data_IF_391989783565
#
_entry.id   IF_391989783565
#
_cell.length_a   1.000
_cell.length_b   1.000
_cell.length_c   1.000
_cell.angle_alpha   90.00
_cell.angle_beta   90.00
_cell.angle_gamma   90.00
#
_symmetry.space_group_name_H-M   'P 1'
#
loop_
_entity.id
_entity.type
_entity.pdbx_description
1 polymer ?
#
# COMPACT_ATOMS: atom_id res chain seq x y z
N UNK A 1 20.24 -1.72 -14.94
CA UNK A 1 20.06 -0.44 -14.43
C UNK A 1 20.49 0.15 -13.05
N UNK A 2 21.56 1.23 -13.33
CA UNK A 2 22.16 1.85 -11.57
C UNK A 2 21.28 2.09 -10.84
N UNK A 3 21.11 1.95 -9.76
CA UNK A 3 20.14 2.51 -8.81
C UNK A 3 21.28 3.56 -8.75
N UNK A 4 20.04 4.88 -8.79
CA UNK A 4 21.05 6.25 -8.37
C UNK A 4 21.01 6.34 -7.17
N UNK A 5 21.99 5.98 -6.06
CA UNK A 5 21.92 6.56 -4.94
C UNK A 5 21.44 7.78 -4.84
N UNK A 6 20.27 8.32 -4.28
CA UNK A 6 19.69 9.87 -4.34
C UNK A 6 20.95 10.49 -2.89
N UNK A 7 21.53 10.34 -3.17
CA UNK A 7 22.59 10.84 -1.51
C UNK A 7 21.63 12.80 -1.54
N UNK A 8 20.68 12.15 -0.37
CA UNK A 8 20.13 13.47 0.25
C UNK A 8 21.12 13.89 1.16
N UNK A 9 21.18 15.27 1.08
CA UNK A 9 21.49 15.93 2.09
C UNK A 9 21.04 16.42 3.66
N UNK A 10 21.61 15.97 4.57
CA UNK A 10 20.92 16.31 5.99
C UNK A 10 21.80 17.24 6.76
N UNK A 11 20.84 18.20 7.63
CA UNK A 11 21.34 19.26 8.38
C UNK A 11 20.67 18.80 9.90
N UNK A 12 20.66 19.80 10.56
CA UNK A 12 20.48 19.54 12.00
C UNK A 12 19.52 20.53 12.21
N UNK A 13 18.37 20.89 13.24
CA UNK A 13 17.59 21.47 13.93
C UNK A 13 17.82 22.82 14.39
N UNK A 14 19.16 22.68 14.48
CA UNK A 14 20.27 23.77 15.44
C UNK A 14 20.51 24.47 14.56
N UNK A 15 20.79 24.51 12.97
CA UNK A 15 21.17 24.91 12.03
C UNK A 15 20.41 25.73 10.72
N UNK A 16 19.49 25.24 10.97
CA UNK A 16 17.73 25.55 11.03
C UNK A 16 17.86 26.74 11.26
N UNK A 17 17.38 26.64 13.09
CA UNK A 17 17.37 27.53 13.45
C UNK A 17 18.51 28.68 13.39
N UNK A 18 19.57 28.54 13.39
CA UNK A 18 21.09 29.43 13.53
C UNK A 18 20.65 30.13 11.98
N UNK A 19 20.73 29.46 10.43
CA UNK A 19 20.79 30.00 9.53
C UNK A 19 20.25 29.16 8.77
N UNK A 20 17.97 29.84 8.54
CA UNK A 20 17.42 28.98 7.65
C UNK A 20 17.71 29.37 6.29
N UNK A 21 18.63 29.92 5.32
CA UNK A 21 19.09 30.55 4.19
C UNK A 21 19.77 29.87 4.20
N UNK A 22 21.07 29.36 4.77
CA UNK A 22 21.94 28.34 4.13
C UNK A 22 21.52 26.38 3.79
N UNK A 23 20.37 26.55 4.94
CA UNK A 23 19.78 25.36 4.63
C UNK A 23 18.75 25.14 3.19
N UNK A 24 18.60 25.98 2.47
CA UNK A 24 17.68 26.04 1.15
C UNK A 24 18.97 26.46 0.40
N UNK A 25 19.93 27.04 0.42
CA UNK A 25 21.16 27.69 -0.50
C UNK A 25 21.80 25.51 -0.81
N UNK A 26 22.07 25.28 0.38
CA UNK A 26 22.13 23.75 0.22
C UNK A 26 21.14 22.61 -0.37
N UNK A 27 20.05 22.89 -0.25
CA UNK A 27 18.82 22.11 -0.93
C UNK A 27 19.09 22.68 -2.63
N UNK A 28 19.15 24.17 -2.57
CA UNK A 28 19.26 24.69 -4.34
C UNK A 28 20.83 24.04 -5.07
N UNK A 29 21.89 23.84 -4.15
CA UNK A 29 23.32 23.20 -4.56
C UNK A 29 22.93 21.90 -5.07
N UNK A 30 22.23 20.64 -3.99
CA UNK A 30 21.77 19.48 -3.96
C UNK A 30 20.71 19.43 -5.33
N UNK A 31 20.45 20.00 -5.30
CA UNK A 31 19.29 19.97 -6.11
C UNK A 31 18.10 18.52 -5.82
N UNK A 32 18.06 19.05 -4.24
CA UNK A 32 16.81 18.11 -4.05
C UNK A 32 17.18 18.17 -2.73
N UNK A 33 16.03 18.16 -1.56
CA UNK A 33 15.04 18.61 -0.11
C UNK A 33 16.51 17.91 0.61
N UNK A 34 16.95 18.80 1.73
CA UNK A 34 17.49 18.84 3.16
C UNK A 34 16.76 18.36 4.03
N UNK A 35 17.23 17.26 4.71
CA UNK A 35 16.65 16.15 6.06
C UNK A 35 16.84 17.16 6.86
N UNK A 36 15.89 17.27 7.98
CA UNK A 36 15.96 18.01 9.17
C UNK A 36 16.06 17.24 10.49
N UNK A 37 17.27 16.62 10.99
CA UNK A 37 17.36 15.64 12.21
C UNK A 37 17.14 16.44 13.46
N UNK A 38 16.10 16.23 14.43
CA UNK A 38 16.38 17.08 15.24
C UNK A 38 16.80 15.56 16.40
N UNK A 39 17.91 15.39 16.83
CA UNK A 39 18.84 14.89 17.35
C UNK A 39 18.83 13.23 16.32
N UNK A 40 17.91 12.45 16.97
CA UNK A 40 18.26 11.04 16.02
C UNK A 40 17.08 10.94 15.09
N UNK A 41 15.97 11.40 15.18
CA UNK A 41 15.04 11.63 14.82
C UNK A 41 14.84 12.77 13.17
N UNK A 42 14.59 12.24 12.38
CA UNK A 42 14.07 13.48 11.28
C UNK A 42 13.12 13.96 11.72
N UNK A 43 12.93 15.63 11.83
CA UNK A 43 12.28 16.22 11.97
C UNK A 43 11.17 16.95 10.38
N UNK A 44 11.83 16.73 9.57
CA UNK A 44 11.10 17.20 8.56
C UNK A 44 12.00 17.41 7.19
N UNK A 45 11.39 17.84 6.28
CA UNK A 45 12.47 18.07 4.93
C UNK A 45 11.96 19.73 4.23
N UNK A 46 13.61 20.21 4.36
CA UNK A 46 13.36 21.57 3.36
C UNK A 46 13.64 21.36 2.05
N UNK A 47 12.93 22.81 1.55
CA UNK A 47 12.98 22.77 -0.16
C UNK A 47 13.09 23.58 -0.22
N UNK A 48 13.40 24.48 -1.41
CA UNK A 48 13.08 25.70 -1.89
C UNK A 48 11.67 25.84 -2.74
N UNK A 49 11.14 27.12 -2.91
CA UNK A 49 9.88 27.21 -3.50
C UNK A 49 9.87 26.63 -4.80
N UNK A 50 11.03 26.96 -5.42
CA UNK A 50 11.23 26.35 -7.10
C UNK A 50 10.99 25.32 -7.42
N UNK A 51 11.84 24.12 -6.09
CA UNK A 51 11.89 22.41 -6.45
C UNK A 51 10.62 22.23 -5.51
N UNK A 52 9.66 22.98 -4.86
CA UNK A 52 8.12 22.37 -4.90
C UNK A 52 7.31 22.85 -5.54
N UNK A 53 7.41 23.33 -6.32
CA UNK A 53 6.49 24.11 -7.59
C UNK A 53 6.78 22.93 -8.37
N UNK A 54 7.79 22.43 -8.95
CA UNK A 54 8.08 21.77 -9.76
C UNK A 54 7.80 19.67 -9.31
N UNK A 55 8.07 19.74 -8.09
CA UNK A 55 7.50 18.60 -7.79
C UNK A 55 5.88 18.57 -7.63
N UNK A 56 5.08 19.24 -7.58
CA UNK A 56 3.72 19.41 -7.88
C UNK A 56 3.34 19.30 -9.23
N UNK A 57 4.23 20.13 -9.91
CA UNK A 57 3.95 20.27 -11.64
C UNK A 57 4.31 18.74 -12.21
N UNK A 58 5.23 18.58 -11.51
CA UNK A 58 5.70 16.89 -12.19
C UNK A 58 4.72 15.75 -11.91
N UNK A 59 4.10 15.93 -10.41
CA UNK A 59 2.99 15.05 -9.91
C UNK A 59 1.59 15.13 -10.83
N UNK A 60 1.43 16.64 -10.79
CA UNK A 60 -0.18 17.11 -11.95
C UNK A 60 -0.01 16.66 -13.62
N UNK A 61 1.20 16.51 -13.89
CA UNK A 61 1.56 15.62 -15.16
C UNK A 61 1.64 14.27 -15.16
N UNK A 62 1.94 13.78 -14.03
CA UNK A 62 1.96 11.92 -13.96
C UNK A 62 0.41 11.73 -13.98
N UNK A 63 -0.23 12.52 -12.46
CA UNK A 63 -1.74 12.20 -12.94
C UNK A 63 -2.64 12.20 -13.90
N UNK A 64 -2.30 13.38 -14.83
CA UNK A 64 -3.22 13.40 -15.97
C UNK A 64 -2.09 12.61 -17.00
N UNK A 65 -1.08 12.23 -17.28
CA UNK A 65 -0.61 11.14 -18.29
C UNK A 65 -1.29 9.48 -17.80
N UNK A 66 -1.57 9.05 -16.46
CA UNK A 66 -2.18 8.44 -16.29
C UNK A 66 -3.68 8.16 -16.04
N UNK A 67 -4.24 9.74 -16.29
CA UNK A 67 -5.69 9.77 -16.55
C UNK A 67 -5.94 9.88 -18.26
N UNK A 68 -5.05 9.69 -19.14
CA UNK A 68 -5.39 9.91 -20.64
C UNK A 68 -5.04 8.61 -20.66
N UNK A 69 -4.03 7.54 -20.25
CA UNK A 69 -3.76 6.06 -20.35
C UNK A 69 -4.98 5.43 -19.72
N UNK A 70 -5.87 6.09 -18.87
CA UNK A 70 -7.27 5.52 -18.77
C UNK A 70 -8.11 5.81 -19.21
N UNK A 71 -8.35 7.24 -20.17
CA UNK A 71 -8.81 7.57 -21.18
C UNK A 71 -9.28 6.79 -22.25
N UNK A 72 -7.80 6.00 -23.00
CA UNK A 72 -7.47 4.89 -23.89
C UNK A 72 -8.36 3.99 -23.14
N UNK A 73 -8.26 3.26 -22.47
CA UNK A 73 -9.59 2.24 -21.96
C UNK A 73 -10.85 2.69 -21.40
N UNK A 74 -11.21 4.05 -21.71
CA UNK A 74 -12.66 4.08 -20.57
C UNK A 74 -13.62 4.83 -22.08
N UNK A 75 -13.61 4.46 -23.26
CA UNK A 75 -14.56 4.38 -23.96
C UNK A 75 -15.86 4.22 -23.25
N UNK A 76 -16.09 3.79 -22.30
CA UNK A 76 -17.57 2.93 -21.93
C UNK A 76 -17.55 3.52 -20.30
N UNK A 77 -18.28 4.57 -19.77
CA UNK A 77 -18.68 4.40 -18.00
C UNK A 77 -18.07 5.73 -17.30
N UNK A 78 -18.65 6.83 -17.65
CA UNK A 78 -19.19 8.07 -17.17
C UNK A 78 -18.36 7.99 -15.54
N UNK A 79 -18.12 9.05 -15.24
CA UNK A 79 -17.68 9.93 -14.04
C UNK A 79 -18.63 9.79 -12.86
N UNK A 80 -17.62 9.50 -11.92
CA UNK A 80 -18.21 10.03 -10.60
C UNK A 80 -16.87 10.44 -9.32
N UNK A 81 -16.63 12.00 -9.32
CA UNK A 81 -15.37 12.68 -8.74
C UNK A 81 -15.13 12.52 -7.25
N UNK A 82 -14.00 11.04 -7.23
CA UNK A 82 -13.16 11.24 -5.48
C UNK A 82 -12.15 11.03 -5.45
N UNK A 83 -10.78 12.46 -5.65
CA UNK A 83 -9.55 12.17 -5.52
C UNK A 83 -8.44 11.50 -4.47
N UNK A 84 -8.98 10.07 -3.89
CA UNK A 84 -8.02 10.05 -3.07
C UNK A 84 -7.79 8.04 -2.99
N UNK A 85 -7.52 7.59 -4.14
CA UNK A 85 -7.25 5.98 -3.86
C UNK A 85 -6.64 5.50 -5.20
N UNK A 86 -5.14 6.14 -5.11
CA UNK A 86 -4.34 5.20 -5.86
C UNK A 86 -3.03 4.38 -5.68
N UNK A 87 -3.97 3.17 -3.92
CA UNK A 87 -3.36 2.20 -3.76
C UNK A 87 -3.87 1.43 -4.96
N UNK A 88 -3.73 1.13 -5.94
CA UNK A 88 -4.20 -0.49 -6.77
C UNK A 88 -4.39 -1.26 -6.27
N UNK A 89 -5.77 -1.60 -5.46
CA UNK A 89 -5.83 -2.96 -4.49
C UNK A 89 -6.33 -3.90 -6.05
N UNK A 90 -5.41 -4.65 -6.35
CA UNK A 90 -5.67 -5.75 -7.62
C UNK A 90 -6.63 -6.86 -6.47
N UNK A 91 -7.67 -6.42 -6.23
CA UNK A 91 -8.48 -6.96 -5.98
C UNK A 91 -9.75 -8.03 -7.08
N UNK A 92 -9.31 -8.29 -7.91
CA UNK A 92 -10.30 -9.27 -9.21
C UNK A 92 -11.33 -10.30 -8.63
N UNK A 93 -12.56 -9.96 -8.79
CA UNK A 93 -13.67 -10.64 -8.66
C UNK A 93 -14.48 -11.14 -9.93
N UNK A 94 -14.90 -12.89 -9.77
CA UNK A 94 -15.89 -13.04 -11.34
C UNK A 94 -16.50 -12.68 -11.07
N UNK A 95 -17.25 -11.56 -10.30
CA UNK A 95 -18.68 -11.65 -10.44
C UNK A 95 -19.32 -10.05 -9.77
N UNK A 96 -19.88 -9.45 -10.47
CA UNK A 96 -20.58 -7.96 -10.13
C UNK A 96 -21.22 -7.85 -8.72
N UNK A 97 -21.88 -9.21 -7.85
CA UNK A 97 -22.47 -9.18 -6.94
C UNK A 97 -21.50 -9.05 -6.24
N UNK A 98 -20.32 -9.17 -5.87
CA UNK A 98 -19.05 -9.56 -5.13
C UNK A 98 -18.77 -7.81 -4.48
N UNK A 99 -18.94 -6.95 -5.60
CA UNK A 99 -17.93 -5.76 -5.56
C UNK A 99 -18.65 -5.22 -4.20
N UNK A 100 -19.73 -5.14 -3.18
CA UNK A 100 -19.79 -4.66 -1.64
C UNK A 100 -18.70 -5.18 -1.12
N UNK A 101 -18.69 -6.60 -1.02
CA UNK A 101 -17.60 -7.51 -0.19
C UNK A 101 -16.00 -6.66 -0.48
N UNK A 102 -15.85 -6.67 -2.17
CA UNK A 102 -14.45 -5.81 -2.35
C UNK A 102 -14.48 -4.57 -2.20
N UNK A 103 -15.48 -3.35 -1.82
CA UNK A 103 -15.22 -2.52 -1.16
C UNK A 103 -14.99 -2.68 -0.05
N UNK A 104 -15.59 -3.50 1.10
CA UNK A 104 -15.41 -3.69 2.43
C UNK A 104 -14.14 -4.10 1.92
N UNK A 105 -13.59 -5.23 1.35
CA UNK A 105 -11.52 -5.62 2.06
C UNK A 105 -10.82 -4.54 1.01
N UNK A 106 -11.12 -3.58 0.37
CA UNK A 106 -10.49 -2.18 -0.22
C UNK A 106 -10.44 -1.48 1.33
N UNK A 107 -11.54 -1.31 2.05
CA UNK A 107 -11.29 -0.31 2.99
C UNK A 107 -10.43 -0.68 4.71
N UNK A 108 -10.77 -2.19 4.57
CA UNK A 108 -9.96 -3.16 5.68
C UNK A 108 -8.54 -3.45 5.38
N UNK A 109 -8.28 -3.74 3.96
CA UNK A 109 -7.22 -4.33 3.60
C UNK A 109 -6.26 -3.43 2.47
N UNK A 110 -5.46 -2.31 2.88
CA UNK A 110 -4.22 -2.15 2.22
C UNK A 110 -2.93 -3.35 1.51
N UNK A 111 -3.50 -3.22 0.07
CA UNK A 111 -2.20 -3.93 -0.42
C UNK A 111 -1.08 -3.36 -0.74
N UNK A 112 0.44 -3.73 -0.67
CA UNK A 112 1.65 -3.23 -0.71
C UNK A 112 2.43 -3.40 0.81
N UNK A 113 1.52 -2.93 1.83
CA UNK A 113 2.14 -2.73 3.00
C UNK A 113 2.32 -4.10 4.04
N UNK A 114 3.10 -3.89 4.71
CA UNK A 114 3.90 -5.35 5.74
C UNK A 114 2.40 -5.05 6.74
N UNK A 115 1.42 -6.02 7.00
CA UNK A 115 0.51 -5.98 8.03
C UNK A 115 0.82 -7.68 8.96
N UNK A 116 0.50 -7.35 10.21
CA UNK A 116 0.71 -8.64 11.08
C UNK A 116 0.01 -9.79 10.91
N UNK A 117 0.22 -10.77 10.24
CA UNK A 117 -0.88 -11.95 10.09
C UNK A 117 -1.95 -12.06 11.37
N UNK A 118 -2.08 -11.78 12.42
CA UNK A 118 -2.98 -11.48 13.34
C UNK A 118 -4.25 -10.45 12.90
N UNK A 119 -3.68 -9.62 12.46
CA UNK A 119 -4.33 -7.91 11.91
C UNK A 119 -4.75 -8.60 10.51
N UNK A 120 -4.42 -9.39 10.00
CA UNK A 120 -5.21 -9.90 8.59
C UNK A 120 -6.37 -11.25 9.36
N UNK A 121 -5.84 -11.89 9.74
CA UNK A 121 -6.78 -12.97 10.18
C UNK A 121 -8.24 -12.19 10.77
N UNK A 122 -7.97 -11.24 11.74
CA UNK A 122 -9.03 -10.21 12.64
C UNK A 122 -10.20 -9.69 11.82
N UNK A 123 -9.52 -9.36 10.61
CA UNK A 123 -10.04 -8.63 9.95
C UNK A 123 -10.72 -9.21 8.75
N UNK A 124 -10.44 -10.14 8.49
CA UNK A 124 -10.99 -11.28 7.29
C UNK A 124 -11.93 -12.37 8.59
N UNK A 125 -12.26 -12.23 9.38
CA UNK A 125 -12.92 -12.88 10.24
C UNK A 125 -14.00 -11.80 10.55
N UNK A 126 -13.77 -10.66 10.92
CA UNK A 126 -14.83 -9.95 10.83
C UNK A 126 -15.76 -9.60 9.49
N UNK A 127 -15.08 -9.93 8.62
CA UNK A 127 -15.51 -9.58 7.03
C UNK A 127 -16.32 -11.34 7.31
N UNK A 128 -16.48 -12.16 8.05
CA UNK A 128 -17.06 -13.35 8.05
C UNK A 128 -16.28 -14.58 7.76
N UNK A 129 -14.82 -14.19 6.56
CA UNK A 129 -14.28 -15.25 6.40
C UNK A 129 -13.81 -16.29 7.24
N UNK A 130 -13.56 -17.58 7.24
CA UNK A 130 -12.64 -18.43 7.42
C UNK A 130 -11.62 -19.22 6.87
N UNK A 131 -10.29 -20.05 7.56
CA UNK A 131 -9.36 -20.43 6.76
C UNK A 131 -10.07 -22.22 6.87
N UNK A 132 -9.70 -22.70 5.32
CA UNK A 132 -10.83 -24.50 5.65
C UNK A 132 -9.33 -25.11 5.79
N UNK A 133 -8.83 -25.00 6.30
CA UNK A 133 -7.34 -25.97 7.10
C UNK A 133 -8.39 -25.81 8.66
N UNK A 134 -9.09 -26.78 8.70
CA UNK A 134 -9.25 -27.44 10.28
C UNK A 134 -8.32 -27.19 11.34
N UNK A 135 -8.48 -26.72 12.45
CA UNK A 135 -8.39 -26.68 13.54
C UNK A 135 -7.16 -25.30 14.04
N UNK A 136 -7.59 -24.34 14.56
CA UNK A 136 -6.50 -23.55 15.19
C UNK A 136 -5.64 -23.35 15.22
N UNK A 137 -5.16 -23.17 13.57
CA UNK A 137 -4.17 -23.06 13.25
C UNK A 137 -3.34 -21.29 13.77
N UNK A 138 -2.67 -21.04 14.48
CA UNK A 138 -2.79 -19.62 15.08
C UNK A 138 -1.64 -19.30 13.66
N UNK A 139 -1.50 -17.87 13.74
CA UNK A 139 -0.51 -16.83 13.12
C UNK A 139 0.80 -17.47 12.47
N UNK A 140 1.29 -18.70 13.04
CA UNK A 140 2.25 -19.25 12.62
C UNK A 140 2.24 -19.94 11.28
N UNK A 141 1.09 -20.84 11.61
CA UNK A 141 0.29 -22.17 10.53
C UNK A 141 -0.12 -21.39 8.90
N UNK A 142 -0.38 -19.78 9.26
CA UNK A 142 -1.08 -19.32 8.24
C UNK A 142 0.45 -18.59 7.23
N UNK A 143 1.41 -18.10 8.05
CA UNK A 143 2.65 -18.00 7.98
C UNK A 143 3.56 -19.15 6.90
N UNK A 144 3.52 -20.11 7.68
CA UNK A 144 3.94 -21.22 6.99
C UNK A 144 3.32 -21.44 5.35
N UNK A 145 2.02 -21.59 5.35
CA UNK A 145 1.23 -21.63 4.47
C UNK A 145 1.52 -20.89 3.47
N UNK A 146 1.72 -19.39 3.36
CA UNK A 146 2.55 -18.20 2.95
C UNK A 146 3.69 -18.47 2.91
N UNK A 147 4.64 -18.88 3.14
CA UNK A 147 5.83 -19.56 2.63
C UNK A 147 5.19 -20.76 1.77
N UNK A 148 5.18 -21.69 2.15
CA UNK A 148 5.30 -23.21 1.16
C UNK A 148 3.95 -22.38 -0.01
N UNK A 149 3.25 -22.10 -0.21
CA UNK A 149 2.38 -22.34 -1.43
C UNK A 149 2.09 -20.61 -1.97
N UNK A 150 2.69 -19.62 -1.38
CA UNK A 150 2.44 -18.47 -1.76
C UNK A 150 1.07 -17.26 -1.46
N UNK A 151 0.49 -18.13 -1.23
CA UNK A 151 -1.36 -18.09 -0.91
C UNK A 151 -2.02 -18.33 0.34
N UNK A 152 -3.08 -17.52 0.50
CA UNK A 152 -3.53 -18.07 2.08
C UNK A 152 -5.53 -18.26 1.96
N UNK A 153 -5.78 -19.11 1.44
CA UNK A 153 -7.55 -19.72 1.16
C UNK A 153 -8.65 -19.18 2.15
N UNK A 154 -9.22 -18.73 2.57
CA UNK A 154 -10.35 -17.83 3.19
C UNK A 154 -11.64 -18.46 2.56
N UNK A 155 -12.28 -18.74 3.06
CA UNK A 155 -14.14 -18.89 2.72
C UNK A 155 -14.85 -18.25 3.53
N UNK A 156 -15.94 -17.85 2.92
CA UNK A 156 -17.33 -17.08 3.90
C UNK A 156 -18.07 -17.80 4.29
N UNK A 157 -18.29 -18.00 5.98
CA UNK A 157 -18.99 -18.61 6.74
C UNK A 157 -20.42 -18.38 5.97
N UNK A 158 -21.07 -17.40 6.07
CA UNK A 158 -22.40 -16.70 5.04
C UNK A 158 -22.00 -17.20 3.83
N UNK A 159 -23.12 -18.20 3.36
CA UNK A 159 -23.42 -18.30 2.21
C UNK A 159 -24.05 -17.51 1.20
N UNK A 160 -23.96 -15.92 1.13
CA UNK A 160 -24.93 -15.12 0.19
C UNK A 160 -25.14 -16.14 -0.90
N UNK A 161 -26.88 -16.15 -1.25
CA UNK A 161 -27.55 -16.98 -2.09
C UNK A 161 -26.74 -18.38 -2.10
N UNK A 162 -26.74 -19.20 -1.78
CA UNK A 162 -26.13 -21.01 -1.09
C UNK A 162 -24.79 -21.00 -2.12
N UNK A 163 -24.05 -19.83 -2.40
CA UNK A 163 -22.33 -20.13 -3.18
C UNK A 163 -21.89 -19.84 -2.39
N UNK A 164 -20.64 -20.69 -2.36
CA UNK A 164 -19.43 -20.32 -1.48
C UNK A 164 -18.36 -19.23 -2.28
N UNK A 165 -18.04 -18.22 -1.66
CA UNK A 165 -17.30 -17.53 -1.54
C UNK A 165 -15.90 -17.69 -1.31
N UNK A 166 -15.08 -17.60 -1.95
CA UNK A 166 -13.64 -17.87 -1.76
C UNK A 166 -12.38 -16.76 -2.11
N UNK A 167 -11.93 -16.12 -0.95
CA UNK A 167 -10.86 -15.52 -0.98
C UNK A 167 -9.51 -15.92 -0.89
N UNK A 168 -8.96 -15.81 -2.07
CA UNK A 168 -7.55 -16.33 -2.12
C UNK A 168 -6.31 -14.81 -1.95
N UNK A 169 -5.92 -14.79 -0.86
CA UNK A 169 -5.16 -13.61 -0.86
C UNK A 169 -3.42 -14.48 -1.29
N UNK A 170 -2.52 -13.64 -2.02
CA UNK A 170 -1.25 -13.63 -2.39
C UNK A 170 -0.27 -12.56 -1.57
N UNK A 171 0.50 -12.97 -1.18
CA UNK A 171 1.45 -12.30 -0.29
C UNK A 171 3.02 -12.96 -0.20
N UNK A 172 3.34 -12.04 0.52
CA UNK A 172 5.01 -12.89 0.60
C UNK A 172 5.29 -12.54 2.41
N UNK A 173 5.73 -12.84 2.92
CA UNK A 173 6.42 -12.80 4.61
C UNK A 173 7.32 -11.64 4.45
N UNK A 174 7.25 -10.61 5.37
CA UNK A 174 8.55 -9.62 5.14
C UNK A 174 9.77 -10.31 5.50
N UNK A 175 11.00 -10.69 5.27
CA UNK A 175 11.85 -10.32 5.34
C UNK A 175 12.61 -9.65 5.63
N UNK A 176 12.21 -8.54 5.91
CA UNK A 176 12.95 -6.85 6.52
C UNK A 176 12.89 -7.09 8.01
N UNK A 177 11.56 -6.96 8.28
CA UNK A 177 11.02 -7.22 9.71
C UNK A 177 11.54 -7.92 10.61
N UNK A 178 12.05 -7.49 11.47
CA UNK A 178 12.53 -8.07 13.14
C UNK A 178 11.63 -8.77 13.57
N UNK A 179 9.99 -8.69 13.22
CA UNK A 179 9.20 -9.65 13.72
C UNK A 179 8.61 -10.50 12.62
N UNK A 180 8.70 -11.74 12.78
CA UNK A 180 8.49 -12.90 11.66
C UNK A 180 6.75 -13.04 11.69
N UNK A 181 5.77 -12.34 12.38
CA UNK A 181 4.72 -12.25 12.01
C UNK A 181 4.22 -11.64 11.06
N UNK A 182 4.95 -10.69 10.24
CA UNK A 182 4.30 -9.50 9.57
C UNK A 182 4.35 -10.46 8.09
N UNK A 183 3.27 -9.80 7.11
CA UNK A 183 3.45 -10.18 5.33
C UNK A 183 3.12 -8.94 4.92
N UNK A 184 3.36 -8.76 3.44
CA UNK A 184 3.15 -8.18 2.57
C UNK A 184 2.20 -8.57 1.29
N UNK A 185 1.10 -8.19 1.73
CA UNK A 185 -0.31 -8.69 0.70
C UNK A 185 0.31 -7.74 -0.41
N UNK A 186 -0.03 -8.88 -1.39
CA UNK A 186 0.29 -8.76 -3.18
C UNK A 186 -1.01 -8.44 -3.58
N UNK A 187 -1.90 -9.40 -3.60
CA UNK A 187 -3.21 -9.42 -4.41
C UNK A 187 -4.19 -10.26 -3.69
N UNK A 188 -5.62 -10.11 -3.94
CA UNK A 188 -6.55 -10.80 -3.48
C UNK A 188 -7.50 -10.76 -4.75
N UNK A 189 -7.72 -12.31 -4.53
CA UNK A 189 -8.88 -12.71 -5.78
C UNK A 189 -9.86 -13.76 -4.82
N UNK A 190 -10.79 -12.63 -5.46
CA UNK A 190 -12.64 -13.49 -4.92
C UNK A 190 -13.15 -14.37 -6.15
N UNK A 191 -13.40 -15.38 -5.49
CA UNK A 191 -13.96 -16.36 -6.70
C UNK A 191 -15.68 -16.64 -6.12
N UNK A 192 -16.45 -16.95 -6.54
CA UNK A 192 -17.94 -17.59 -6.15
C UNK A 192 -17.73 -19.12 -6.88
N UNK A 193 -17.92 -20.31 -6.12
CA UNK A 193 -18.38 -21.08 -6.35
C UNK A 193 -19.80 -21.88 -6.37
#
# INVERSE_FOLDING_TARGET
MELKKLEVPTSSITEVKRSPMDVFDQARKAETGVYIFNREKVAGVMLTQEQYETLLQELATLRQLIATETEETKTNGSATNEPFTKNRTAIVSTSESLDELVSALKQYLVTGVSISAKNLDERMVALGFITKKTGFGGVVDMLNELTETGKINYQLRKKPNGKIVIAEIIGEQDSQSQLFDKLIIKKIYLHEI
#
